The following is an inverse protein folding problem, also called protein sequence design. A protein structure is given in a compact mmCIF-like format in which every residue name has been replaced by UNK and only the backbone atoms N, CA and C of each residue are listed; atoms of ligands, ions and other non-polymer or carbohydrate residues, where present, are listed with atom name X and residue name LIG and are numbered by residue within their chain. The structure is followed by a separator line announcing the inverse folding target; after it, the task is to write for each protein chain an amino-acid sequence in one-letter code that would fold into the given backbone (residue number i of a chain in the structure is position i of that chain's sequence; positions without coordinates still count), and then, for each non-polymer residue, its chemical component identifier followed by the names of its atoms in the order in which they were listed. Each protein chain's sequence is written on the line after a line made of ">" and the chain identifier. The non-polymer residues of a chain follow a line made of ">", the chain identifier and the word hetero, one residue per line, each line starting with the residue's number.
data_IF_901436523283
#
_entry.id   IF_901436523283
#
_cell.length_a   1.000
_cell.length_b   1.000
_cell.length_c   1.000
_cell.angle_alpha   90.00
_cell.angle_beta   90.00
_cell.angle_gamma   90.00
#
_symmetry.space_group_name_H-M   'P 1'
#
loop_
_entity.id
_entity.type
_entity.pdbx_description
1 polymer ?
#
# COMPACT_ATOMS: atom_id res chain seq x y z
N UNK A 1 -23.02 73.29 39.40
CA UNK A 1 -22.02 72.72 39.54
C UNK A 1 -21.60 71.69 38.54
N UNK A 2 -20.48 71.96 37.76
CA UNK A 2 -20.65 71.58 36.15
C UNK A 2 -19.06 71.09 36.79
N UNK A 3 -18.55 69.99 36.55
CA UNK A 3 -17.39 68.98 37.27
C UNK A 3 -16.50 69.01 35.80
N UNK A 4 -15.92 69.66 34.90
CA UNK A 4 -15.04 69.48 34.86
C UNK A 4 -13.60 68.34 34.89
N UNK A 5 -14.18 66.80 33.76
CA UNK A 5 -12.91 65.94 34.06
C UNK A 5 -11.73 66.24 33.08
N UNK A 6 -10.29 66.45 33.51
CA UNK A 6 -9.15 66.22 32.39
C UNK A 6 -9.28 65.04 31.78
N UNK A 7 -8.74 64.46 30.71
CA UNK A 7 -8.64 63.55 30.77
C UNK A 7 -7.08 62.73 31.16
N UNK A 8 -6.58 62.29 31.96
CA UNK A 8 -5.39 61.54 33.05
C UNK A 8 -5.06 60.65 31.66
N UNK A 9 -3.59 60.86 30.70
CA UNK A 9 -2.57 60.36 30.11
C UNK A 9 -1.96 59.30 30.55
N UNK A 10 -2.21 57.99 30.72
CA UNK A 10 -1.64 56.94 31.00
C UNK A 10 -0.18 56.94 30.11
N UNK A 11 0.81 57.61 30.23
CA UNK A 11 1.79 57.39 29.42
C UNK A 11 2.20 55.89 29.86
N UNK A 12 2.30 55.18 28.63
CA UNK A 12 2.24 53.65 28.89
C UNK A 12 4.14 53.94 28.56
N UNK A 13 4.69 53.12 29.85
CA UNK A 13 6.22 53.43 29.57
C UNK A 13 6.82 52.42 28.54
N UNK A 14 8.15 53.04 28.55
CA UNK A 14 8.79 52.63 27.35
C UNK A 14 9.07 51.26 27.21
N UNK A 15 9.14 50.05 28.94
CA UNK A 15 9.45 49.45 29.17
C UNK A 15 8.43 48.37 28.93
N UNK A 16 7.17 48.93 28.64
CA UNK A 16 5.93 48.20 28.37
C UNK A 16 5.68 47.97 26.79
N UNK A 17 6.45 48.91 26.05
CA UNK A 17 6.59 48.71 24.46
C UNK A 17 7.68 47.97 24.13
N UNK A 18 8.92 47.94 25.21
CA UNK A 18 9.85 46.51 24.83
C UNK A 18 9.55 45.33 25.07
N UNK A 19 8.65 44.96 26.39
CA UNK A 19 7.84 43.82 26.60
C UNK A 19 6.61 43.46 25.44
N UNK A 20 5.79 44.02 25.15
CA UNK A 20 5.41 43.26 23.79
C UNK A 20 5.57 43.66 22.30
N UNK A 21 7.32 44.29 22.00
CA UNK A 21 8.03 44.26 21.29
C UNK A 21 8.78 42.99 21.06
N UNK A 22 8.88 42.35 22.12
CA UNK A 22 9.87 41.30 22.63
C UNK A 22 8.88 40.23 22.47
N UNK A 23 7.65 40.34 22.95
CA UNK A 23 6.41 39.22 22.50
C UNK A 23 5.82 39.08 20.90
N UNK A 24 5.77 40.18 20.13
CA UNK A 24 6.13 39.89 18.81
C UNK A 24 7.31 39.37 18.24
N UNK A 25 8.54 39.95 18.76
CA UNK A 25 9.22 39.29 18.39
C UNK A 25 9.75 37.83 18.63
N UNK A 26 8.89 37.73 19.40
CA UNK A 26 9.16 35.57 20.08
C UNK A 26 8.43 35.54 19.04
N UNK A 27 8.00 35.62 17.56
CA UNK A 27 7.06 34.98 16.94
C UNK A 27 7.74 34.75 15.01
N UNK A 28 9.00 34.71 15.06
CA UNK A 28 9.64 34.35 14.20
C UNK A 28 10.72 33.40 14.34
N UNK A 29 10.63 32.24 14.93
CA UNK A 29 11.24 30.87 14.73
C UNK A 29 10.54 29.93 13.61
N UNK A 30 9.93 30.41 12.88
CA UNK A 30 9.48 29.99 11.30
C UNK A 30 10.96 29.63 10.66
N UNK A 31 11.38 28.33 11.10
CA UNK A 31 12.65 27.99 10.64
C UNK A 31 13.53 26.77 11.44
N UNK A 32 13.06 25.98 12.38
CA UNK A 32 13.39 25.06 12.49
C UNK A 32 12.21 24.09 11.75
N UNK A 33 12.37 24.04 10.40
CA UNK A 33 12.18 22.92 9.93
C UNK A 33 12.38 21.96 10.34
N UNK A 34 11.36 20.99 11.40
CA UNK A 34 11.06 19.62 11.33
C UNK A 34 10.64 19.61 9.36
N UNK A 35 11.93 19.51 9.06
CA UNK A 35 12.10 18.99 7.80
C UNK A 35 11.19 17.54 7.70
N UNK A 36 10.15 17.31 7.07
CA UNK A 36 9.79 15.98 6.72
C UNK A 36 11.01 15.21 6.17
N UNK A 37 11.59 14.43 6.63
CA UNK A 37 12.70 13.60 5.55
C UNK A 37 12.86 13.40 4.11
N UNK A 38 11.53 14.10 3.69
CA UNK A 38 11.03 13.21 2.37
C UNK A 38 10.19 14.86 1.17
N UNK A 39 10.22 15.60 1.48
CA UNK A 39 10.51 16.60 1.07
C UNK A 39 9.60 17.77 1.41
N UNK A 40 10.17 18.89 1.33
CA UNK A 40 9.99 20.21 1.59
C UNK A 40 9.15 20.96 1.37
N UNK A 41 8.81 22.70 1.61
CA UNK A 41 7.74 23.36 1.38
C UNK A 41 6.92 22.97 -0.14
N UNK A 42 7.58 21.77 -0.84
CA UNK A 42 6.40 21.90 -2.26
C UNK A 42 5.62 20.53 -1.94
N UNK A 43 4.43 20.68 -2.41
CA UNK A 43 3.74 19.69 -2.89
C UNK A 43 4.10 19.09 -3.97
N UNK A 44 4.65 18.13 -4.26
CA UNK A 44 4.61 17.25 -5.64
C UNK A 44 3.56 16.33 -5.80
N UNK A 45 2.73 16.47 -7.10
CA UNK A 45 1.71 16.18 -7.47
C UNK A 45 2.28 14.39 -7.57
N UNK A 46 1.54 13.08 -7.00
CA UNK A 46 2.19 11.71 -7.68
C UNK A 46 0.66 11.25 -7.81
N UNK A 47 0.91 10.31 -9.10
CA UNK A 47 0.05 8.89 -9.28
C UNK A 47 0.68 8.29 -9.02
N UNK A 48 -0.46 7.12 -8.79
CA UNK A 48 -0.26 5.55 -9.43
C UNK A 48 -0.93 4.87 -10.22
N UNK A 49 -1.58 4.06 -11.05
CA UNK A 49 -2.12 3.71 -12.17
C UNK A 49 -1.49 2.32 -11.77
N UNK A 50 -2.68 1.40 -11.51
CA UNK A 50 -2.41 -0.18 -10.52
C UNK A 50 -3.42 -1.10 -12.06
N UNK A 51 -3.10 -1.75 -12.18
CA UNK A 51 -3.86 -2.95 -13.03
C UNK A 51 -3.83 -3.84 -12.46
N UNK A 52 -5.15 -4.79 -11.25
CA UNK A 52 -4.72 -6.29 -11.06
C UNK A 52 -5.53 -7.11 -12.27
N UNK A 53 -4.97 -7.37 -12.88
CA UNK A 53 -5.07 -8.02 -14.01
C UNK A 53 -5.58 -10.14 -13.86
N UNK A 54 -5.11 -10.55 -13.13
CA UNK A 54 -5.46 -12.73 -12.95
C UNK A 54 -4.02 -12.59 -12.07
N UNK A 55 -4.45 -13.41 -11.11
CA UNK A 55 -3.98 -14.43 -10.86
C UNK A 55 -3.39 -15.64 -11.58
N UNK A 56 -2.35 -16.98 -11.11
CA UNK A 56 -2.24 -18.11 -10.84
C UNK A 56 -1.76 -18.91 -10.17
N UNK A 57 -1.75 -19.78 -9.68
CA UNK A 57 -1.36 -21.13 -8.73
C UNK A 57 -1.74 -20.00 -7.50
N UNK A 58 -2.86 -19.51 -7.18
CA UNK A 58 -2.88 -19.22 -5.72
C UNK A 58 -3.38 -20.28 -4.78
N UNK A 59 -2.63 -20.25 -3.98
CA UNK A 59 -3.59 -21.07 -2.60
C UNK A 59 -2.40 -22.78 -3.56
N UNK A 60 -2.10 -22.63 -4.29
CA UNK A 60 -0.81 -24.00 -4.47
C UNK A 60 0.56 -23.97 -3.56
N UNK A 61 0.73 -23.88 -2.52
CA UNK A 61 2.22 -23.91 -1.98
C UNK A 61 3.11 -24.58 -2.69
N UNK A 62 3.97 -24.24 -3.31
CA UNK A 62 4.92 -25.33 -3.84
C UNK A 62 6.42 -25.06 -3.18
N UNK A 63 6.71 -25.53 -2.58
CA UNK A 63 7.49 -25.47 -1.48
C UNK A 63 8.96 -25.41 -2.71
N UNK A 64 9.26 -23.78 -2.31
CA UNK A 64 10.32 -23.69 -3.26
C UNK A 64 12.02 -24.40 -2.59
N UNK A 65 12.02 -25.85 -3.33
CA UNK A 65 13.72 -25.95 -3.32
C UNK A 65 14.25 -26.82 -2.07
N UNK A 66 14.72 -27.77 -2.28
CA UNK A 66 15.90 -28.59 -2.03
C UNK A 66 16.45 -28.95 -3.50
N UNK A 67 17.54 -29.24 -4.05
CA UNK A 67 18.04 -29.72 -5.03
C UNK A 67 18.52 -31.16 -5.20
N UNK A 68 17.63 -32.26 -5.41
CA UNK A 68 18.77 -33.26 -4.83
C UNK A 68 17.98 -34.27 -6.28
N UNK A 69 18.54 -34.30 -7.35
CA UNK A 69 19.09 -35.33 -8.17
C UNK A 69 17.77 -36.03 -8.73
N UNK A 70 17.41 -36.21 -9.72
CA UNK A 70 17.20 -37.45 -10.48
C UNK A 70 16.26 -39.23 -9.67
N UNK A 71 15.16 -38.70 -9.84
CA UNK A 71 14.05 -39.97 -9.85
C UNK A 71 12.80 -39.94 -11.10
N UNK A 72 13.16 -40.18 -12.31
CA UNK A 72 12.67 -40.70 -13.14
C UNK A 72 11.75 -41.64 -12.54
N UNK A 73 10.17 -41.19 -12.06
CA UNK A 73 9.53 -42.43 -11.83
C UNK A 73 8.49 -41.87 -13.11
N UNK A 74 8.00 -42.55 -14.32
CA UNK A 74 7.09 -42.20 -14.76
C UNK A 74 6.00 -43.38 -14.13
N UNK A 75 5.20 -42.53 -13.39
CA UNK A 75 3.48 -42.87 -12.98
C UNK A 75 2.50 -42.69 -13.99
N UNK A 76 2.87 -43.45 -14.93
CA UNK A 76 1.31 -44.09 -15.83
C UNK A 76 0.27 -43.65 -15.00
N UNK A 77 -0.02 -42.28 -15.00
CA UNK A 77 -1.33 -42.33 -14.80
C UNK A 77 -2.65 -42.30 -16.05
N UNK A 78 -3.24 -42.89 -15.50
CA UNK A 78 -4.54 -42.63 -16.56
C UNK A 78 -5.13 -41.73 -16.80
N UNK A 79 -5.55 -40.76 -18.00
CA UNK A 79 -6.25 -39.80 -18.04
C UNK A 79 -7.71 -39.28 -17.70
N UNK A 80 -8.01 -40.39 -17.05
CA UNK A 80 -9.66 -39.66 -16.64
C UNK A 80 -9.78 -39.66 -15.42
N UNK A 81 -8.70 -39.03 -14.54
CA UNK A 81 -8.96 -38.54 -13.22
C UNK A 81 -9.30 -37.13 -13.44
N UNK A 82 -10.48 -36.62 -13.73
CA UNK A 82 -10.89 -35.36 -13.64
C UNK A 82 -10.66 -35.08 -12.37
N UNK A 83 -10.07 -34.04 -11.72
CA UNK A 83 -9.93 -33.32 -10.44
C UNK A 83 -11.43 -33.11 -10.07
N UNK A 84 -11.88 -34.13 -9.18
CA UNK A 84 -13.71 -34.14 -8.97
C UNK A 84 -13.11 -33.29 -7.69
N UNK A 85 -13.17 -32.11 -7.26
CA UNK A 85 -14.28 -31.63 -6.27
C UNK A 85 -13.62 -31.74 -4.77
N UNK A 86 -11.98 -30.84 -4.55
CA UNK A 86 -11.65 -30.04 -3.51
C UNK A 86 -11.13 -28.29 -3.88
N UNK A 87 -11.84 -28.38 -5.36
CA UNK A 87 -11.59 -26.95 -5.59
C UNK A 87 -12.31 -25.66 -4.59
N UNK A 88 -11.13 -25.41 -3.70
CA UNK A 88 -11.14 -24.55 -2.04
C UNK A 88 -12.03 -23.82 -2.30
N UNK A 89 -13.50 -24.09 -1.79
CA UNK A 89 -15.12 -23.28 -1.91
C UNK A 89 -14.48 -21.88 -1.13
N UNK A 90 -13.69 -20.98 -1.52
CA UNK A 90 -13.08 -20.37 -1.10
C UNK A 90 -13.17 -18.65 -1.99
N UNK A 91 -13.79 -17.90 -2.21
CA UNK A 91 -13.50 -16.71 -2.66
C UNK A 91 -11.91 -15.65 -3.46
N UNK A 92 -11.93 -15.53 -3.29
CA UNK A 92 -10.69 -14.37 -3.87
C UNK A 92 -10.45 -13.18 -4.06
N UNK A 93 -10.37 -12.16 -3.24
CA UNK A 93 -9.93 -10.71 -3.73
C UNK A 93 -8.49 -10.39 -3.24
N UNK A 94 -8.45 -9.06 -3.78
CA UNK A 94 -7.15 -8.65 -3.60
C UNK A 94 -7.53 -7.45 -2.85
N UNK A 95 -6.19 -6.48 -1.41
CA UNK A 95 -6.47 -5.61 -0.54
C UNK A 95 -5.48 -4.87 -1.17
N UNK A 96 -5.49 -3.71 -1.49
CA UNK A 96 -4.22 -2.18 -2.22
C UNK A 96 -3.98 -1.64 -1.00
N UNK A 97 -2.58 -1.68 -0.70
CA UNK A 97 -2.59 -0.48 0.28
C UNK A 97 -1.03 -0.03 -0.33
N UNK A 98 -1.16 1.37 0.24
CA UNK A 98 -0.03 2.32 0.05
C UNK A 98 0.58 2.52 1.14
N UNK A 99 1.49 2.58 1.99
CA UNK A 99 2.07 3.01 2.76
C UNK A 99 2.03 2.74 4.48
N UNK A 100 0.98 1.31 4.46
CA UNK A 100 -0.15 1.38 4.78
C UNK A 100 -1.12 0.79 5.12
N UNK A 101 -1.86 2.41 4.59
CA UNK A 101 -3.00 2.58 4.30
C UNK A 101 -4.09 1.65 3.50
N UNK A 102 -4.76 1.48 3.25
CA UNK A 102 -5.87 0.61 2.50
C UNK A 102 -6.45 1.61 1.40
N UNK A 103 -6.33 1.85 -0.28
CA UNK A 103 -6.87 2.45 -0.87
C UNK A 103 -7.82 2.26 -1.98
N UNK A 104 -7.62 0.63 -1.46
CA UNK A 104 -9.30 -0.22 -2.81
C UNK A 104 -8.94 -1.80 -2.47
N UNK A 105 -10.11 -2.26 -2.79
CA UNK A 105 -10.13 -3.80 -2.80
C UNK A 105 -10.97 -4.22 -4.19
N UNK A 106 -10.48 -5.30 -5.06
CA UNK A 106 -10.85 -5.50 -6.00
C UNK A 106 -12.08 -6.58 -6.20
N UNK A 107 -12.97 -6.89 -6.97
CA UNK A 107 -14.31 -7.52 -6.20
C UNK A 107 -14.05 -8.92 -6.07
N UNK A 108 -14.67 -9.76 -5.60
CA UNK A 108 -14.46 -11.55 -5.05
C UNK A 108 -14.92 -12.22 -6.07
N UNK A 109 -13.73 -13.01 -6.33
CA UNK A 109 -13.92 -13.64 -7.71
C UNK A 109 -13.73 -15.23 -7.04
N UNK A 110 -14.42 -15.95 -7.20
CA UNK A 110 -14.79 -17.69 -6.93
C UNK A 110 -13.91 -18.51 -7.80
N UNK A 111 -13.15 -19.24 -7.20
CA UNK A 111 -12.08 -20.55 -7.79
C UNK A 111 -10.39 -19.56 -7.09
N UNK A 112 -10.43 -20.73 -6.06
CA UNK A 112 -8.73 -20.58 -5.59
C UNK A 112 -7.53 -21.03 -7.12
N UNK A 113 -6.99 -20.72 -8.04
CA UNK A 113 -6.19 -21.17 -9.07
C UNK A 113 -5.64 -20.16 -9.80
N UNK A 114 -7.15 -19.10 -10.62
CA UNK A 114 -5.82 -18.28 -11.74
C UNK A 114 -8.00 -17.38 -12.34
N UNK A 115 -7.80 -16.54 -11.06
CA UNK A 115 -9.13 -15.55 -11.08
C UNK A 115 -8.37 -14.61 -11.61
N UNK A 116 -9.60 -13.72 -12.63
CA UNK A 116 -9.21 -12.96 -13.43
C UNK A 116 -9.85 -11.45 -13.01
N UNK A 117 -9.34 -10.31 -13.05
CA UNK A 117 -10.17 -9.02 -12.31
C UNK A 117 -10.18 -8.31 -13.06
N UNK A 118 -9.24 -7.76 -14.02
CA UNK A 118 -8.73 -7.07 -14.83
C UNK A 118 -9.34 -5.27 -14.56
N UNK A 119 -9.23 -5.09 -13.11
CA UNK A 119 -9.69 -3.62 -12.21
C UNK A 119 -8.64 -2.65 -12.46
N UNK A 120 -9.00 -1.89 -13.06
CA UNK A 120 -8.14 -0.65 -12.96
C UNK A 120 -8.54 0.47 -11.65
N UNK A 121 -7.59 0.80 -11.23
CA UNK A 121 -7.29 1.77 -10.13
C UNK A 121 -6.57 2.91 -10.05
N UNK A 122 -6.61 4.15 -10.01
CA UNK A 122 -6.22 5.36 -10.53
C UNK A 122 -6.35 6.27 -8.60
N UNK A 123 -4.91 6.28 -8.44
CA UNK A 123 -4.42 6.70 -7.00
C UNK A 123 -3.96 8.26 -7.32
N UNK A 124 -4.47 9.36 -6.94
CA UNK A 124 -3.69 10.56 -7.29
C UNK A 124 -3.60 11.54 -6.23
N UNK A 125 -2.85 12.54 -5.68
CA UNK A 125 -1.99 13.26 -5.00
C UNK A 125 -1.76 12.43 -3.73
N UNK A 126 -0.50 11.71 -4.53
CA UNK A 126 0.22 10.50 -3.14
C UNK A 126 1.16 11.28 -2.23
N UNK A 127 1.04 10.79 -0.96
CA UNK A 127 2.17 11.21 -0.12
C UNK A 127 3.59 10.46 -1.62
N UNK A 128 5.29 10.94 -0.58
CA UNK A 128 6.06 10.59 -0.93
C UNK A 128 5.95 8.66 -1.44
N UNK A 129 6.63 8.43 -2.57
CA UNK A 129 6.84 7.02 -2.98
C UNK A 129 7.18 6.52 -1.62
N UNK A 130 6.30 5.42 -1.02
CA UNK A 130 6.93 4.32 -0.52
C UNK A 130 6.59 2.75 -1.08
N UNK A 131 6.26 1.84 -0.09
CA UNK A 131 5.94 0.55 -0.37
C UNK A 131 4.19 0.15 -1.32
N UNK A 132 4.17 0.02 -2.55
CA UNK A 132 2.44 -0.61 -2.92
C UNK A 132 2.55 -2.09 -1.82
N UNK A 133 1.92 -2.09 -1.19
CA UNK A 133 1.90 -3.83 -0.63
C UNK A 133 0.06 -4.32 -1.14
N UNK A 134 -0.23 -5.31 -1.95
CA UNK A 134 -0.96 -5.79 -2.61
C UNK A 134 -1.57 -7.33 -1.49
N UNK A 135 -2.33 -7.24 -0.95
CA UNK A 135 -2.96 -8.65 0.05
C UNK A 135 -4.15 -9.48 -0.73
N UNK A 136 -3.31 -10.30 -0.88
CA UNK A 136 -4.64 -11.28 -1.25
C UNK A 136 -5.05 -12.26 -0.35
N UNK A 137 -6.47 -12.23 -0.62
CA UNK A 137 -7.47 -12.47 0.91
C UNK A 137 -8.04 -13.32 0.25
N UNK A 138 -8.47 -14.56 1.25
CA UNK A 138 -9.23 -15.63 0.96
C UNK A 138 -11.15 -15.53 1.75
N UNK A 139 -11.92 -15.29 1.26
CA UNK A 139 -12.67 -15.84 1.87
C UNK A 139 -13.75 -16.81 2.13
N UNK A 140 -14.43 -17.49 2.63
CA UNK A 140 -15.24 -19.18 2.77
C UNK A 140 -16.26 -18.19 2.52
N UNK A 141 -17.15 -18.60 1.68
CA UNK A 141 -18.68 -18.78 1.20
C UNK A 141 -19.25 -18.15 2.53
N UNK A 142 -19.18 -19.04 3.74
CA UNK A 142 -19.63 -19.16 4.93
C UNK A 142 -19.50 -18.05 6.24
N UNK A 143 -18.34 -17.46 6.34
CA UNK A 143 -17.31 -17.16 6.89
C UNK A 143 -17.12 -15.50 6.89
N UNK A 144 -17.63 -14.71 7.54
CA UNK A 144 -17.65 -13.25 7.37
C UNK A 144 -16.36 -12.81 7.56
N UNK A 145 -15.21 -13.52 7.95
CA UNK A 145 -13.73 -13.20 8.18
C UNK A 145 -13.04 -13.54 6.65
N UNK A 146 -12.08 -12.84 6.76
CA UNK A 146 -11.56 -12.73 5.47
C UNK A 146 -9.57 -13.50 6.02
N UNK A 147 -9.14 -14.26 5.22
CA UNK A 147 -7.54 -14.75 5.89
C UNK A 147 -6.69 -14.31 4.69
N UNK A 148 -5.63 -13.57 5.05
CA UNK A 148 -4.65 -13.28 4.55
C UNK A 148 -3.63 -14.39 3.97
N UNK A 149 -3.91 -15.01 2.69
CA UNK A 149 -3.02 -16.03 2.12
C UNK A 149 -1.54 -15.63 1.58
N UNK A 150 -1.44 -14.31 1.22
CA UNK A 150 0.02 -13.89 1.09
C UNK A 150 -0.04 -12.39 0.91
N UNK A 151 1.30 -11.73 0.56
CA UNK A 151 1.27 -10.24 0.22
C UNK A 151 1.70 -10.23 -1.26
N UNK A 152 2.05 -9.13 -1.67
CA UNK A 152 3.48 -8.66 -3.03
C UNK A 152 3.20 -7.31 -2.40
N UNK A 153 4.50 -7.02 -2.52
CA UNK A 153 5.31 -5.29 -2.13
C UNK A 153 6.40 -5.01 -3.11
N UNK A 154 6.18 -4.04 -3.44
CA UNK A 154 6.54 -3.34 -4.52
C UNK A 154 7.11 -1.34 -4.22
N UNK A 155 8.18 -1.24 -4.09
CA UNK A 155 8.80 -0.34 -4.15
C UNK A 155 8.70 0.68 -5.34
N UNK A 156 7.55 2.01 -5.14
CA UNK A 156 7.28 2.61 -6.25
C UNK A 156 8.34 3.44 -6.99
N UNK A 157 9.34 3.55 -5.70
CA UNK A 157 10.55 4.55 -6.36
C UNK A 157 11.52 3.80 -7.11
N UNK A 158 11.49 2.70 -7.67
CA UNK A 158 12.21 1.74 -8.35
C UNK A 158 11.29 2.16 -9.57
N UNK A 159 10.24 2.63 -9.62
CA UNK A 159 9.90 2.93 -11.42
C UNK A 159 10.40 4.03 -12.10
N UNK A 160 10.90 3.65 -13.42
CA UNK A 160 11.00 4.32 -14.68
C UNK A 160 9.26 5.87 -14.25
N UNK A 161 9.14 7.45 -14.70
CA UNK A 161 8.49 7.70 -14.92
C UNK A 161 7.59 7.25 -15.67
N UNK A 162 5.95 7.51 -16.30
CA UNK A 162 5.09 7.37 -16.97
C UNK A 162 5.56 5.94 -18.01
N UNK A 163 6.28 4.98 -17.21
CA UNK A 163 6.63 3.93 -17.63
C UNK A 163 5.42 2.80 -17.30
N UNK A 164 4.97 2.28 -18.60
CA UNK A 164 3.52 0.92 -18.00
C UNK A 164 4.83 -0.43 -17.86
N UNK A 165 4.70 -0.71 -16.46
CA UNK A 165 5.28 -1.99 -16.43
C UNK A 165 4.18 -2.93 -16.23
N UNK A 166 4.17 -4.12 -16.47
CA UNK A 166 3.56 -5.42 -16.73
C UNK A 166 4.37 -6.94 -16.52
N UNK A 167 4.25 -7.41 -15.42
CA UNK A 167 5.01 -8.57 -15.07
C UNK A 167 3.71 -9.32 -14.16
N UNK A 168 4.32 -10.58 -13.78
CA UNK A 168 3.84 -11.63 -12.59
C UNK A 168 4.62 -10.98 -11.77
N UNK A 169 4.05 -11.45 -10.59
CA UNK A 169 4.71 -11.06 -8.95
C UNK A 169 4.23 -12.11 -8.21
N UNK A 170 5.52 -12.38 -7.82
CA UNK A 170 5.52 -13.23 -6.65
C UNK A 170 4.57 -13.37 -4.97
N UNK A 171 2.80 -14.32 -4.99
CA UNK A 171 2.84 -13.66 -3.80
C UNK A 171 3.40 -14.50 -2.82
N UNK A 172 3.95 -13.62 -1.74
CA UNK A 172 4.69 -14.57 -0.51
C UNK A 172 3.37 -14.58 0.69
N UNK A 173 3.65 -15.47 1.24
CA UNK A 173 3.14 -15.91 2.65
C UNK A 173 4.35 -15.55 3.79
N UNK A 174 4.24 -14.61 4.68
CA UNK A 174 4.66 -14.19 5.65
C UNK A 174 3.98 -14.95 6.61
N UNK A 175 4.58 -15.96 7.37
CA UNK A 175 4.58 -16.95 8.08
C UNK A 175 5.63 -16.66 9.35
N UNK A 176 5.91 -16.95 10.56
CA UNK A 176 6.75 -16.79 11.51
C UNK A 176 8.04 -17.33 11.23
N UNK A 177 8.14 -18.25 10.18
CA UNK A 177 9.46 -18.69 10.09
C UNK A 177 10.29 -17.99 9.13
N UNK A 178 11.48 -17.53 8.78
CA UNK A 178 12.39 -16.97 8.32
C UNK A 178 12.39 -16.76 6.86
N UNK A 179 11.83 -18.08 6.30
CA UNK A 179 11.91 -18.39 4.90
C UNK A 179 10.56 -17.62 4.32
N UNK A 180 10.00 -16.88 3.23
CA UNK A 180 8.66 -16.53 3.07
C UNK A 180 8.65 -17.74 2.28
N UNK A 181 7.39 -18.19 1.86
CA UNK A 181 6.91 -19.34 1.03
C UNK A 181 6.13 -19.06 -0.46
N UNK A 182 6.04 -18.99 -1.92
CA UNK A 182 5.42 -18.46 -2.73
C UNK A 182 4.53 -19.47 -2.73
N UNK A 183 3.04 -18.57 -2.72
CA UNK A 183 1.62 -18.99 -2.78
C UNK A 183 0.92 -18.86 -3.99
N UNK A 184 1.59 -18.33 -4.55
CA UNK A 184 0.95 -17.79 -6.00
C UNK A 184 1.75 -16.98 -6.66
N UNK A 185 1.08 -16.22 -7.71
CA UNK A 185 1.81 -15.27 -8.72
C UNK A 185 -0.06 -14.39 -9.21
N UNK A 186 0.58 -13.05 -8.93
CA UNK A 186 -0.21 -12.20 -9.92
C UNK A 186 0.10 -11.17 -10.86
N UNK A 187 -0.60 -11.28 -11.84
CA UNK A 187 -0.37 -10.67 -12.96
C UNK A 187 -0.50 -9.22 -12.49
N UNK A 188 -0.06 -7.97 -12.52
CA UNK A 188 0.13 -6.54 -12.56
C UNK A 188 0.40 -5.90 -13.48
N UNK A 189 -0.34 -4.48 -14.40
CA UNK A 189 0.05 -3.35 -14.50
C UNK A 189 0.33 -2.21 -13.80
N UNK A 190 1.50 -1.64 -13.83
CA UNK A 190 1.88 -0.54 -13.17
C UNK A 190 2.34 0.38 -13.67
N UNK A 191 1.69 1.60 -13.45
CA UNK A 191 2.76 3.00 -13.98
C UNK A 191 2.68 4.29 -12.91
N UNK A 192 3.78 4.69 -12.97
CA UNK A 192 4.28 5.51 -11.71
C UNK A 192 4.50 7.01 -12.48
N UNK A 193 3.82 7.84 -12.51
CA UNK A 193 3.55 9.47 -12.44
C UNK A 193 4.33 10.36 -11.25
N UNK A 194 5.23 11.55 -11.30
CA UNK A 194 5.97 12.34 -10.35
C UNK A 194 6.00 13.24 -10.81
#
# INVERSE_FOLDING_TARGET
>A
MTETVEPSDSKLTAEEFMVSVELFATRKLCGQYLLPSDGGLYRMWRQVELTVVQGRNLGTAKGVGIPEASSSVTTIVDPDSRGEGDANDYDVLCEICLNGTVYGRTTLKKGAGSPEWHEDFTFSDLPPFGTLEIAVLREKRLSLKSVLLGTIQVVLGNFRRHHLVEGWYPVLQSSNMPTRIQVGELRLKLRVDE
#
